data_IF_990688419301
#
_entry.id   IF_990688419301
#
_cell.length_a   1.000
_cell.length_b   1.000
_cell.length_c   1.000
_cell.angle_alpha   90.00
_cell.angle_beta   90.00
_cell.angle_gamma   90.00
#
_symmetry.space_group_name_H-M   'P 1'
#
loop_
_entity.id
_entity.type
_entity.pdbx_description
1 polymer ?
#
# COMPACT_ATOMS: atom_id res chain seq x y z
N UNK A 1 -0.66 25.72 -19.92
CA UNK A 1 -0.64 24.49 -19.78
C UNK A 1 -0.85 24.65 -18.11
N UNK A 2 -2.28 23.52 -18.08
CA UNK A 2 -2.62 23.25 -16.49
C UNK A 2 -0.90 23.23 -15.90
N UNK A 3 -1.01 23.39 -14.34
CA UNK A 3 0.13 22.54 -14.09
C UNK A 3 -0.22 21.05 -13.71
N UNK A 4 0.68 20.45 -14.14
CA UNK A 4 0.58 19.03 -13.52
C UNK A 4 -0.41 18.88 -12.11
N UNK A 5 -1.25 18.40 -12.18
CA UNK A 5 -2.62 17.75 -11.11
C UNK A 5 -1.55 16.95 -9.75
N UNK A 6 -1.31 17.65 -8.64
CA UNK A 6 -0.62 17.32 -7.76
C UNK A 6 -0.91 15.99 -7.20
N UNK A 7 0.00 15.29 -7.15
CA UNK A 7 -0.45 13.74 -6.20
C UNK A 7 -0.21 14.15 -5.14
N UNK A 8 -1.71 14.10 -3.88
CA UNK A 8 -1.03 14.06 -2.89
C UNK A 8 -1.32 13.02 -2.31
N UNK A 9 -0.41 12.55 -1.13
CA UNK A 9 -0.35 11.18 -0.17
C UNK A 9 -0.93 11.79 0.83
N UNK A 10 -1.60 10.80 1.85
CA UNK A 10 -2.48 10.65 2.82
C UNK A 10 -2.09 9.52 3.74
N UNK A 11 -2.46 9.83 4.71
CA UNK A 11 -2.21 8.72 5.61
C UNK A 11 -3.39 9.46 7.07
N UNK A 12 -4.18 7.79 7.52
CA UNK A 12 -4.81 8.71 8.64
C UNK A 12 -5.45 6.77 9.34
N UNK A 13 -6.00 6.89 10.25
CA UNK A 13 -6.37 5.59 10.99
C UNK A 13 -7.73 5.89 10.80
N UNK A 14 -8.64 4.51 10.83
CA UNK A 14 -9.73 4.85 9.84
C UNK A 14 -10.59 5.63 10.35
N UNK A 15 -11.11 5.74 11.22
CA UNK A 15 -11.86 6.79 12.27
C UNK A 15 -11.68 8.06 12.23
N UNK A 16 -10.30 8.35 11.34
CA UNK A 16 -10.23 10.41 11.33
C UNK A 16 -10.18 10.20 9.65
N UNK A 17 -10.90 9.16 8.40
CA UNK A 17 -10.92 9.26 7.43
C UNK A 17 -12.77 8.95 7.18
N UNK A 18 -12.47 11.02 6.45
CA UNK A 18 -14.30 11.09 6.14
C UNK A 18 -15.02 10.06 5.36
N UNK A 19 -16.44 9.78 5.45
CA UNK A 19 -16.83 8.84 4.97
C UNK A 19 -16.79 8.64 3.34
N UNK A 20 -16.98 9.68 3.01
CA UNK A 20 -17.06 9.45 1.40
C UNK A 20 -15.74 8.77 0.97
N UNK A 21 -14.62 9.26 1.64
CA UNK A 21 -12.98 8.91 1.10
C UNK A 21 -12.75 7.12 1.42
N UNK A 22 -13.44 7.47 2.51
CA UNK A 22 -13.23 6.17 2.95
C UNK A 22 -14.63 4.55 1.89
N UNK A 23 -15.24 5.06 1.96
CA UNK A 23 -15.72 4.18 0.94
C UNK A 23 -15.27 4.12 -0.30
N UNK A 24 -14.78 5.27 -1.04
CA UNK A 24 -13.65 5.36 -2.36
C UNK A 24 -12.71 4.21 -2.17
N UNK A 25 -12.09 4.45 -1.08
CA UNK A 25 -10.64 3.63 -0.26
C UNK A 25 -11.50 1.83 -0.25
N UNK A 26 -12.38 1.60 0.34
CA UNK A 26 -12.93 0.74 0.09
C UNK A 26 -13.54 -0.36 -1.78
N UNK A 27 -13.85 0.82 -2.05
CA UNK A 27 -14.61 0.76 -3.62
C UNK A 27 -13.23 0.22 -4.46
N UNK A 28 -11.85 0.82 -4.14
CA UNK A 28 -10.70 0.83 -4.82
C UNK A 28 -10.29 -0.92 -4.57
N UNK A 29 -10.32 -0.90 -3.57
CA UNK A 29 -9.87 -2.51 -2.59
C UNK A 29 -10.86 -3.57 -3.53
N UNK A 30 -12.47 -3.27 -3.11
CA UNK A 30 -12.91 -4.52 -3.60
C UNK A 30 -12.68 -4.15 -5.02
N UNK A 31 -12.61 -3.54 -6.48
CA UNK A 31 -12.66 -3.00 -7.75
C UNK A 31 -10.95 -3.95 -8.19
N UNK A 32 -9.86 -3.94 -7.18
CA UNK A 32 -8.92 -4.83 -7.57
C UNK A 32 -8.89 -6.06 -7.11
N UNK A 33 -9.13 -6.24 -6.08
CA UNK A 33 -9.09 -7.76 -5.19
C UNK A 33 -10.17 -8.57 -4.96
N UNK A 34 -11.56 -8.13 -5.14
CA UNK A 34 -12.51 -8.79 -5.36
C UNK A 34 -12.98 -8.75 -7.06
N UNK A 35 -13.06 -8.25 -8.05
CA UNK A 35 -13.25 -7.65 -8.82
C UNK A 35 -12.22 -8.71 -10.21
N UNK A 36 -10.82 -7.51 -10.33
CA UNK A 36 -10.09 -8.37 -11.40
C UNK A 36 -9.16 -9.54 -10.66
N UNK A 37 -8.92 -9.52 -9.46
CA UNK A 37 -7.80 -10.52 -9.25
C UNK A 37 -9.49 -12.07 -8.63
N UNK A 38 -9.98 -11.72 -8.26
CA UNK A 38 -11.10 -12.73 -7.97
C UNK A 38 -10.45 -13.20 -6.87
N UNK A 39 -9.94 -12.69 -5.84
CA UNK A 39 -9.69 -13.59 -4.75
C UNK A 39 -10.84 -13.75 -3.48
N UNK A 40 -10.85 -14.79 -3.31
CA UNK A 40 -11.75 -15.98 -2.15
C UNK A 40 -11.83 -15.60 -1.21
N UNK A 41 -10.92 -15.00 -0.36
CA UNK A 41 -11.08 -14.55 1.10
C UNK A 41 -11.67 -12.63 1.24
N UNK A 42 -12.09 -12.60 2.64
CA UNK A 42 -13.12 -11.33 2.50
C UNK A 42 -11.57 -9.99 2.69
N UNK A 43 -11.93 -9.39 1.31
CA UNK A 43 -11.35 -8.31 1.48
C UNK A 43 -10.98 -6.80 2.79
N UNK A 44 -12.22 -6.91 3.22
CA UNK A 44 -12.52 -6.24 4.85
C UNK A 44 -12.50 -7.35 5.78
N UNK A 45 -11.11 -7.91 6.53
CA UNK A 45 -10.93 -8.55 7.15
C UNK A 45 -11.22 -8.23 9.11
N UNK A 46 -11.59 -6.88 9.30
CA UNK A 46 -11.80 -6.23 10.38
C UNK A 46 -10.40 -5.25 10.90
N UNK A 47 -9.17 -6.00 10.40
CA UNK A 47 -7.70 -5.63 11.06
C UNK A 47 -7.69 -4.02 10.66
N UNK A 48 -8.58 -3.28 9.60
CA UNK A 48 -8.70 -1.88 9.29
C UNK A 48 -9.29 -1.24 10.48
N UNK A 49 -10.03 -1.66 11.50
CA UNK A 49 -10.50 -1.43 12.84
C UNK A 49 -9.93 -1.05 13.74
N UNK A 50 -8.29 -2.03 14.02
CA UNK A 50 -7.24 -1.57 14.88
C UNK A 50 -7.07 -0.44 15.00
N UNK A 51 -6.71 0.61 16.39
CA UNK A 51 -6.38 2.11 17.14
C UNK A 51 -5.20 2.06 15.95
N UNK A 52 -3.97 1.08 15.91
CA UNK A 52 -2.57 0.83 15.21
C UNK A 52 -2.81 0.88 14.14
N UNK A 53 -3.79 0.63 13.37
CA UNK A 53 -3.36 0.45 11.86
C UNK A 53 -3.62 1.89 11.30
N UNK A 54 -2.72 2.07 10.18
CA UNK A 54 -2.46 3.11 9.40
C UNK A 54 -3.00 2.84 8.38
N UNK A 55 -4.17 3.63 7.27
CA UNK A 55 -4.09 3.46 5.95
C UNK A 55 -3.71 4.68 5.25
N UNK A 56 -3.01 4.28 3.97
CA UNK A 56 -2.09 5.24 3.32
C UNK A 56 -2.60 5.08 1.71
N UNK A 57 -2.73 6.46 1.09
CA UNK A 57 -3.64 6.47 -0.25
C UNK A 57 -2.93 7.49 -0.73
N UNK A 58 -3.03 7.38 -2.08
CA UNK A 58 -2.49 8.48 -2.89
C UNK A 58 -3.61 8.95 -3.97
N UNK A 59 -3.86 9.84 -3.97
CA UNK A 59 -5.22 10.78 -4.40
C UNK A 59 -5.20 11.89 -5.40
N UNK A 60 -5.55 12.15 -6.40
CA UNK A 60 -5.54 13.04 -7.67
C UNK A 60 -6.94 13.95 -7.58
N UNK A 61 -6.65 15.32 -7.40
CA UNK A 61 -7.57 15.90 -7.17
C UNK A 61 -8.20 16.10 -8.68
N UNK A 62 -9.36 16.48 -8.46
CA UNK A 62 -9.99 16.61 -10.17
C UNK A 62 -11.82 17.39 -10.42
N UNK A 63 -12.36 17.35 -10.87
CA UNK A 63 -14.06 17.83 -11.19
C UNK A 63 -14.66 16.49 -10.48
N UNK A 64 -14.37 15.25 -10.48
CA UNK A 64 -15.59 14.31 -10.35
C UNK A 64 -15.01 14.44 -8.86
N UNK A 65 -13.39 14.26 -8.26
CA UNK A 65 -13.49 14.74 -6.63
C UNK A 65 -14.42 15.62 -6.25
N UNK A 66 -14.19 16.79 -6.34
CA UNK A 66 -14.91 17.69 -6.44
C UNK A 66 -16.66 17.59 -6.52
N UNK A 67 -17.10 17.03 -7.41
CA UNK A 67 -18.47 16.43 -7.79
C UNK A 67 -18.73 15.71 -6.11
N UNK A 68 -18.11 14.58 -5.62
CA UNK A 68 -18.55 13.99 -4.77
C UNK A 68 -17.85 14.67 -3.47
N UNK A 69 -17.31 15.61 -3.13
CA UNK A 69 -17.13 16.35 -2.27
C UNK A 69 -15.80 16.13 -1.20
N UNK A 70 -14.73 15.15 -2.36
CA UNK A 70 -13.59 14.93 -1.77
C UNK A 70 -12.72 15.53 -1.73
N UNK A 71 -11.43 15.65 -1.36
CA UNK A 71 -10.23 16.36 -1.99
C UNK A 71 -9.70 15.81 -3.06
N UNK A 72 -9.79 14.41 -3.24
CA UNK A 72 -9.23 13.81 -4.29
C UNK A 72 -9.92 12.02 -4.48
N UNK A 73 -9.71 11.81 -5.44
CA UNK A 73 -9.66 10.81 -6.03
C UNK A 73 -9.29 9.61 -5.71
N UNK A 74 -8.96 8.62 -5.22
CA UNK A 74 -7.70 7.73 -4.24
C UNK A 74 -7.75 6.73 -5.72
N UNK A 75 -6.10 6.99 -5.73
CA UNK A 75 -5.68 5.91 -6.90
C UNK A 75 -4.83 4.75 -6.69
N UNK A 76 -4.29 4.98 -5.83
CA UNK A 76 -3.47 3.58 -4.97
C UNK A 76 -4.13 3.67 -3.58
N UNK A 77 -3.62 2.66 -2.97
CA UNK A 77 -4.28 2.84 -1.79
C UNK A 77 -3.03 1.00 -0.67
N UNK A 78 -2.73 1.02 0.56
CA UNK A 78 -2.00 0.21 1.40
C UNK A 78 -2.56 0.65 2.45
N UNK A 79 -2.52 -0.24 3.83
CA UNK A 79 -2.13 -0.63 4.84
C UNK A 79 -1.13 -0.98 5.70
N UNK A 80 -1.04 -0.13 6.48
CA UNK A 80 0.18 -0.10 7.46
C UNK A 80 -0.38 -1.29 9.18
N UNK A 81 0.34 -2.09 9.37
CA UNK A 81 -0.53 -3.19 10.71
C UNK A 81 0.84 -3.10 11.35
N UNK A 82 0.32 -2.82 12.84
CA UNK A 82 1.60 -3.35 13.92
C UNK A 82 1.26 -4.77 14.38
N UNK A 83 2.03 -5.65 14.00
CA UNK A 83 1.84 -7.36 14.92
C UNK A 83 2.28 -7.23 16.01
N UNK A 84 1.59 -8.29 16.71
CA UNK A 84 1.86 -8.61 18.07
C UNK A 84 3.09 -8.57 18.54
N UNK A 85 4.17 -8.84 17.66
CA UNK A 85 5.48 -9.00 18.31
C UNK A 85 6.69 -7.73 17.82
N UNK A 86 5.09 -7.15 17.62
CA UNK A 86 6.00 -5.60 16.71
C UNK A 86 6.63 -5.37 15.35
N UNK A 87 6.51 -6.04 14.48
CA UNK A 87 6.80 -6.02 13.25
C UNK A 87 5.77 -5.46 13.03
N UNK A 88 6.16 -4.51 11.61
CA UNK A 88 5.12 -3.89 10.68
C UNK A 88 4.70 -4.43 9.56
N UNK A 89 3.75 -5.09 9.27
CA UNK A 89 3.36 -5.56 7.88
C UNK A 89 2.07 -4.70 7.32
N UNK A 90 2.97 -4.37 6.22
CA UNK A 90 2.37 -3.62 5.20
C UNK A 90 1.35 -4.58 4.08
N UNK A 91 0.36 -4.57 4.04
CA UNK A 91 -0.44 -5.26 2.98
C UNK A 91 -1.94 -4.49 2.00
N UNK A 92 -2.68 -5.03 1.33
CA UNK A 92 -3.47 -4.38 0.92
C UNK A 92 -3.38 -3.84 -0.42
N UNK A 93 -2.30 -3.75 -0.71
CA UNK A 93 -1.44 -2.94 -1.79
C UNK A 93 -2.03 -2.97 -2.88
N UNK A 94 -2.78 -1.97 -3.31
CA UNK A 94 -3.56 -1.68 -4.39
C UNK A 94 -3.39 -0.51 -5.57
N UNK A 95 -3.71 -0.37 -6.66
CA UNK A 95 -3.18 0.51 -8.14
C UNK A 95 -4.99 0.38 -8.85
N UNK A 96 -5.41 1.98 -8.65
CA UNK A 96 -6.48 1.24 -9.92
C UNK A 96 -5.81 1.18 -10.94
N UNK A 97 -6.57 0.09 -12.17
CA UNK A 97 -5.98 -0.24 -13.52
C UNK A 97 -5.65 0.97 -13.89
N UNK A 98 -6.71 1.86 -14.13
CA UNK A 98 -6.21 3.02 -14.91
C UNK A 98 -4.89 3.72 -14.99
N UNK A 99 -4.49 3.40 -13.91
CA UNK A 99 -3.30 4.73 -13.38
C UNK A 99 -1.92 3.74 -12.93
N UNK A 100 -2.22 2.59 -13.06
CA UNK A 100 -1.01 1.64 -13.34
C UNK A 100 0.21 1.98 -14.15
N UNK A 101 1.76 1.59 -13.79
CA UNK A 101 2.30 1.88 -14.66
C UNK A 101 2.92 3.67 -14.49
N UNK A 102 2.03 4.33 -13.75
CA UNK A 102 2.75 5.64 -13.45
C UNK A 102 3.52 5.77 -11.93
N UNK A 103 3.97 4.81 -11.54
CA UNK A 103 5.13 4.63 -10.54
C UNK A 103 4.53 4.92 -8.85
N UNK A 104 2.65 4.83 -9.29
CA UNK A 104 1.93 5.44 -7.66
C UNK A 104 2.19 4.46 -7.13
N UNK A 105 2.13 3.05 -6.71
CA UNK A 105 2.64 1.66 -6.39
C UNK A 105 3.90 1.96 -5.58
N UNK A 106 5.14 2.37 -6.04
CA UNK A 106 6.19 2.22 -5.71
C UNK A 106 6.45 3.96 -4.69
N UNK A 107 6.16 4.62 -5.14
CA UNK A 107 5.87 5.99 -4.18
C UNK A 107 4.93 5.77 -2.71
N UNK A 108 4.09 5.07 -3.16
CA UNK A 108 3.05 5.06 -1.43
C UNK A 108 4.04 3.83 -0.45
N UNK A 109 4.04 2.69 -1.49
CA UNK A 109 5.17 1.74 -0.98
C UNK A 109 6.37 2.66 -0.06
N UNK A 110 7.21 3.78 -0.67
CA UNK A 110 7.91 4.20 -0.47
C UNK A 110 7.54 5.45 1.23
N UNK A 111 6.76 5.30 1.24
CA UNK A 111 5.79 6.81 1.88
C UNK A 111 5.67 5.58 2.75
N UNK A 112 5.00 4.48 2.77
CA UNK A 112 4.97 3.52 3.87
C UNK A 112 6.15 3.11 4.94
N UNK A 113 7.23 2.97 4.22
CA UNK A 113 8.52 2.64 4.36
C UNK A 113 9.21 3.62 5.20
N UNK A 114 8.62 5.07 4.75
CA UNK A 114 9.44 5.88 5.37
C UNK A 114 8.47 5.83 6.98
N UNK A 115 7.30 6.18 6.74
CA UNK A 115 6.18 6.47 8.18
C UNK A 115 6.60 4.81 9.20
N UNK A 116 7.00 3.58 8.29
CA UNK A 116 7.58 2.54 9.18
C UNK A 116 9.04 2.84 10.11
N UNK A 117 10.04 3.49 9.64
CA UNK A 117 10.73 3.63 9.96
C UNK A 117 10.77 4.79 10.78
N UNK A 118 10.02 5.63 10.73
CA UNK A 118 9.45 6.90 11.76
C UNK A 118 8.68 5.97 13.33
N UNK A 119 7.81 5.23 12.60
CA UNK A 119 6.74 4.61 13.99
C UNK A 119 8.03 3.59 14.48
N UNK A 120 8.38 2.60 14.08
CA UNK A 120 9.19 1.81 14.90
C UNK A 120 10.56 1.21 13.94
N UNK A 121 11.26 2.10 14.06
CA UNK A 121 12.69 1.98 13.52
C UNK A 121 13.28 0.92 13.81
N UNK A 122 13.09 -0.14 14.73
CA UNK A 122 13.98 -0.81 14.88
C UNK A 122 13.01 -2.47 14.20
N UNK A 123 11.99 -2.37 14.38
CA UNK A 123 10.97 -2.81 13.59
C UNK A 123 11.05 -3.59 12.22
N UNK A 124 11.52 -4.93 11.89
CA UNK A 124 11.21 -5.69 10.20
C UNK A 124 10.07 -5.08 9.88
N UNK A 125 10.34 -5.28 8.46
CA UNK A 125 8.29 -4.32 7.89
C UNK A 125 8.90 -6.05 6.64
N UNK A 126 7.26 -6.65 6.70
CA UNK A 126 6.73 -8.30 6.32
C UNK A 126 5.64 -7.28 5.46
N UNK A 127 5.66 -8.10 4.42
CA UNK A 127 5.05 -8.75 3.46
C UNK A 127 4.76 -9.73 2.71
N UNK A 128 3.49 -10.25 2.41
CA UNK A 128 2.76 -11.45 1.65
C UNK A 128 2.59 -10.75 0.36
N UNK A 129 3.81 -10.87 -0.52
CA UNK A 129 3.63 -10.57 -1.93
C UNK A 129 3.36 -11.39 -3.05
N UNK A 130 2.52 -11.18 -3.89
CA UNK A 130 1.91 -12.09 -4.84
C UNK A 130 3.65 -12.54 -5.96
N UNK A 131 3.06 -14.03 -6.19
CA UNK A 131 4.64 -14.58 -6.64
C UNK A 131 4.99 -13.37 -7.68
N UNK A 132 4.33 -12.95 -8.58
CA UNK A 132 4.62 -12.85 -9.81
C UNK A 132 5.43 -10.97 -9.69
N UNK A 133 5.31 -10.46 -8.33
CA UNK A 133 5.82 -9.02 -7.82
C UNK A 133 6.54 -9.41 -6.74
N UNK A 134 7.45 -10.74 -6.75
CA UNK A 134 8.47 -10.52 -5.94
C UNK A 134 9.66 -10.18 -6.64
N UNK A 135 9.95 -10.01 -7.89
CA UNK A 135 11.05 -8.85 -7.75
C UNK A 135 10.85 -7.41 -7.72
N UNK A 136 9.91 -6.90 -8.13
CA UNK A 136 9.19 -5.87 -8.06
C UNK A 136 9.58 -5.12 -6.41
N UNK A 137 8.51 -5.95 -5.18
CA UNK A 137 9.41 -5.86 -3.86
C UNK A 137 10.96 -6.03 -3.96
N UNK A 138 11.81 -6.89 -4.06
CA UNK A 138 13.17 -6.98 -4.06
C UNK A 138 13.88 -5.56 -4.59
N UNK A 139 13.69 -5.62 -5.55
CA UNK A 139 13.72 -3.74 -6.13
C UNK A 139 13.87 -2.79 -5.13
N UNK A 140 12.42 -2.65 -4.04
CA UNK A 140 12.76 -2.12 -2.75
C UNK A 140 13.60 -2.05 -1.33
N UNK A 141 14.25 -4.07 -1.95
CA UNK A 141 15.26 -3.82 -0.42
C UNK A 141 14.71 -4.95 0.18
N UNK A 142 13.48 -5.60 0.20
CA UNK A 142 12.67 -7.13 0.47
C UNK A 142 13.33 -8.44 0.28
N UNK A 143 13.25 -9.32 0.91
CA UNK A 143 14.12 -10.68 0.67
C UNK A 143 13.14 -11.19 0.86
N UNK A 144 13.13 -12.46 0.32
CA UNK A 144 11.83 -13.50 0.14
C UNK A 144 12.77 -14.52 1.58
N UNK A 145 11.69 -15.12 2.14
CA UNK A 145 11.55 -15.84 3.55
C UNK A 145 10.73 -16.97 3.21
N UNK A 146 10.99 -18.43 3.07
CA UNK A 146 10.19 -19.41 3.27
C UNK A 146 9.70 -19.51 1.52
N UNK A 147 9.12 -20.28 0.86
CA UNK A 147 8.37 -21.04 0.22
C UNK A 147 7.32 -20.52 -0.50
N UNK A 148 6.78 -21.01 -1.90
CA UNK A 148 5.67 -20.60 -2.05
C UNK A 148 4.21 -20.77 -1.07
N UNK A 149 3.04 -19.93 -1.07
CA UNK A 149 1.86 -20.82 -0.60
C UNK A 149 1.04 -19.73 -1.23
N UNK A 150 -0.64 -20.20 -0.97
CA UNK A 150 -1.65 -20.19 -1.32
C UNK A 150 -2.28 -19.11 -0.10
N UNK A 151 -2.55 -17.96 -0.42
CA UNK A 151 -3.58 -17.19 -0.26
C UNK A 151 -4.65 -16.55 -0.81
N UNK A 152 -5.75 -16.44 -0.66
CA UNK A 152 -6.92 -16.36 -1.44
C UNK A 152 -6.82 -16.82 -2.83
N UNK A 153 -6.67 -18.00 -2.99
CA UNK A 153 -6.50 -18.51 -4.39
C UNK A 153 -5.12 -18.40 -5.33
N UNK A 154 -4.38 -17.04 -4.95
CA UNK A 154 -3.45 -16.42 -5.55
C UNK A 154 -1.85 -17.17 -4.80
N UNK A 155 -0.79 -17.33 -5.95
CA UNK A 155 0.26 -17.89 -5.31
C UNK A 155 1.09 -16.66 -4.60
N UNK A 156 1.77 -16.98 -3.26
CA UNK A 156 2.19 -15.80 -2.79
C UNK A 156 3.61 -16.15 -2.29
N UNK A 157 4.47 -15.18 -2.23
CA UNK A 157 5.96 -15.65 -0.93
C UNK A 157 6.08 -14.46 0.13
N UNK A 158 6.59 -15.24 0.90
CA UNK A 158 6.52 -13.79 2.56
C UNK A 158 7.65 -13.20 2.17
N UNK A 159 8.46 -11.87 2.38
CA UNK A 159 9.30 -10.96 1.85
C UNK A 159 9.14 -10.31 3.19
N UNK A 160 10.44 -10.09 3.70
CA UNK A 160 10.64 -9.03 4.92
C UNK A 160 12.03 -8.06 4.49
N UNK A 161 11.46 -6.99 4.92
CA UNK A 161 12.89 -5.73 5.37
C UNK A 161 13.57 -5.66 6.16
N UNK A 162 14.72 -6.22 6.71
CA UNK A 162 15.12 -5.78 7.78
C UNK A 162 15.55 -4.49 8.06
N UNK A 163 15.41 -4.07 9.34
CA UNK A 163 16.34 -2.66 9.89
C UNK A 163 17.65 -2.29 9.26
N UNK A 164 17.99 -1.34 9.23
CA UNK A 164 19.36 -1.13 8.83
C UNK A 164 19.83 -1.03 7.10
N UNK A 165 18.67 -1.95 6.44
CA UNK A 165 19.09 -2.27 5.04
C UNK A 165 18.33 -0.90 4.42
N UNK A 166 19.13 -0.19 4.38
CA UNK A 166 18.28 1.19 3.48
C UNK A 166 18.75 0.92 1.53
N UNK A 167 17.66 1.38 1.21
CA UNK A 167 17.44 1.10 -0.10
C UNK A 167 18.91 1.59 -1.15
N UNK A 168 19.03 0.79 -1.86
CA UNK A 168 20.72 1.25 -2.64
C UNK A 168 20.73 2.20 -2.53
N UNK A 169 21.80 3.12 -2.77
CA UNK A 169 22.41 4.41 -2.94
C UNK A 169 22.13 4.71 -4.35
N UNK A 170 21.48 5.42 -5.16
CA UNK A 170 21.77 5.92 -5.95
C UNK A 170 23.14 6.99 -5.78
N UNK A 171 24.30 6.34 -6.25
CA UNK A 171 25.68 6.82 -6.42
C UNK A 171 26.26 5.99 -7.22
N UNK A 172 26.04 6.24 -8.79
CA UNK A 172 26.97 5.69 -9.55
C UNK A 172 27.02 6.59 -10.29
N UNK A 173 27.78 7.87 -9.92
CA UNK A 173 28.62 9.17 -10.81
C UNK A 173 29.67 7.76 -11.34
N UNK A 174 30.16 8.20 -12.65
CA UNK A 174 30.53 8.26 -14.05
C UNK A 174 30.22 7.91 -15.31
#
# INVERSE_FOLDING_TARGET
MPAPTAVAVRRAALADIDPCTLYLLAKLRQDVFTLEQRATDPDLDGRDLDPATTLMWLELPGAEAASLGVPGLPVAHLRVLVEDDGAVRIGRVAVDGAHRRGGYGRRLMGEALAHARESAPRAEVRIDAQAHLEQWYASMGFETVGGLFMEAGIEHVAMVLRPGHGAPSAHGTI
#
